data_IF_716753671951
#
_entry.id   IF_716753671951
#
_cell.length_a   1.000
_cell.length_b   1.000
_cell.length_c   1.000
_cell.angle_alpha   90.00
_cell.angle_beta   90.00
_cell.angle_gamma   90.00
#
_symmetry.space_group_name_H-M   'P 1'
#
loop_
_entity.id
_entity.type
_entity.pdbx_description
1 polymer ?
#
# COMPACT_ATOMS: atom_id res chain seq x y z
N UNK A 1 -16.54 -7.03 5.16
CA UNK A 1 -15.70 -6.87 5.21
C UNK A 1 -15.71 -5.23 4.57
N UNK A 2 -14.67 -4.73 5.62
CA UNK A 2 -14.30 -2.87 4.80
C UNK A 2 -13.45 -3.42 3.63
N UNK A 3 -13.54 -2.74 2.24
CA UNK A 3 -13.01 -2.92 1.42
C UNK A 3 -11.64 -1.58 1.62
N UNK A 4 -12.03 -0.97 2.86
CA UNK A 4 -10.35 -0.24 3.03
C UNK A 4 -10.20 -0.34 4.47
N UNK A 5 -8.96 -0.26 4.18
CA UNK A 5 -7.92 0.38 5.35
C UNK A 5 -6.63 1.44 5.72
N UNK A 6 -6.92 1.58 7.10
CA UNK A 6 -6.16 2.93 7.35
C UNK A 6 -4.54 2.34 7.52
N UNK A 7 -3.60 2.81 6.92
CA UNK A 7 -1.97 2.21 7.38
C UNK A 7 -1.14 3.59 7.58
N UNK A 8 -0.07 3.75 8.21
CA UNK A 8 0.88 4.34 8.33
C UNK A 8 2.16 3.95 7.84
N UNK A 9 2.70 4.55 6.78
CA UNK A 9 3.94 4.49 6.23
C UNK A 9 5.01 5.36 6.97
N UNK A 10 6.11 4.21 7.87
CA UNK A 10 6.56 4.86 8.44
C UNK A 10 8.10 5.43 8.11
N UNK A 11 8.46 5.08 6.74
CA UNK A 11 10.25 5.90 6.19
C UNK A 11 9.48 6.27 4.76
N UNK A 12 9.78 7.54 4.16
CA UNK A 12 9.68 7.65 2.59
C UNK A 12 10.16 6.40 1.98
N UNK A 13 9.85 6.77 0.80
CA UNK A 13 10.53 5.64 0.05
C UNK A 13 9.97 5.72 -1.35
N UNK A 14 11.15 5.39 -2.93
CA UNK A 14 10.45 5.53 -3.83
C UNK A 14 10.48 4.04 -4.68
N UNK A 15 9.06 3.70 -5.98
CA UNK A 15 9.05 2.97 -6.29
C UNK A 15 9.42 2.97 -7.48
N UNK A 16 10.48 2.02 -8.59
CA UNK A 16 10.51 2.02 -9.89
C UNK A 16 10.60 1.18 -10.41
N UNK A 17 10.08 0.46 -11.90
CA UNK A 17 10.45 -0.80 -12.46
C UNK A 17 11.45 -0.56 -13.68
N UNK A 18 11.08 -1.44 -14.29
CA UNK A 18 12.50 -1.69 -15.60
C UNK A 18 13.83 -1.03 -14.74
N UNK A 19 14.45 -1.81 -14.13
CA UNK A 19 15.51 -1.46 -13.56
C UNK A 19 16.10 0.03 -13.28
N UNK A 20 15.14 0.43 -12.62
CA UNK A 20 15.15 1.89 -12.19
C UNK A 20 14.08 2.95 -13.24
N UNK A 21 14.72 2.60 -14.22
CA UNK A 21 14.17 3.90 -15.51
C UNK A 21 12.72 4.25 -15.36
N UNK A 22 11.60 4.15 -14.91
CA UNK A 22 10.19 4.56 -14.95
C UNK A 22 9.77 4.28 -13.13
N UNK A 23 9.73 5.98 -12.67
CA UNK A 23 8.68 5.86 -11.62
C UNK A 23 7.08 4.77 -11.32
N UNK A 24 7.62 4.31 -10.62
CA UNK A 24 6.01 3.72 -10.10
C UNK A 24 5.14 4.78 -9.01
N UNK A 25 5.91 5.14 -7.80
CA UNK A 25 5.37 5.92 -7.28
C UNK A 25 6.02 6.55 -6.06
N UNK A 26 6.13 8.07 -5.96
CA UNK A 26 7.16 8.31 -4.43
C UNK A 26 6.18 8.52 -3.25
N UNK A 27 6.19 7.56 -2.59
CA UNK A 27 5.86 7.25 -0.95
C UNK A 27 6.54 8.48 0.12
N UNK A 28 5.51 8.87 0.78
CA UNK A 28 5.98 9.95 1.89
C UNK A 28 5.67 9.39 3.26
N UNK A 29 6.49 9.28 3.95
CA UNK A 29 6.07 9.11 5.54
C UNK A 29 4.37 9.60 5.85
N UNK A 30 3.43 9.01 6.50
CA UNK A 30 2.39 9.58 6.81
C UNK A 30 1.52 8.68 6.60
N UNK A 31 0.09 8.75 6.33
CA UNK A 31 -1.10 8.33 6.56
C UNK A 31 -1.67 7.78 5.33
N UNK A 32 -2.37 6.99 5.09
CA UNK A 32 -2.57 6.55 3.94
C UNK A 32 -3.97 5.63 4.23
N UNK A 33 -4.71 5.80 2.62
CA UNK A 33 -6.32 4.48 2.98
C UNK A 33 -5.60 3.57 1.89
N UNK A 34 -5.78 2.50 2.20
CA UNK A 34 -5.99 1.66 0.77
C UNK A 34 -6.74 0.79 0.69
N UNK A 35 -7.08 0.55 -0.90
CA UNK A 35 -8.11 -0.14 -0.87
C UNK A 35 -8.44 -1.67 -1.73
N UNK A 36 -8.82 -2.38 -1.05
CA UNK A 36 -9.09 -4.05 -1.30
C UNK A 36 -8.99 -4.26 -3.32
N UNK A 37 -8.42 -4.79 -4.04
CA UNK A 37 -8.77 -4.76 -5.10
C UNK A 37 -9.15 -6.55 -4.76
N UNK A 38 -10.31 -7.07 -5.17
CA UNK A 38 -10.57 -8.04 -4.64
C UNK A 38 -10.34 -9.49 -5.21
N UNK A 39 -10.30 -9.48 -6.89
CA UNK A 39 -9.57 -10.67 -7.61
C UNK A 39 -8.41 -10.66 -7.49
N UNK A 40 -7.57 -9.67 -6.87
CA UNK A 40 -6.38 -10.36 -6.45
C UNK A 40 -5.67 -10.53 -5.10
N UNK A 41 -6.85 -9.90 -4.01
CA UNK A 41 -6.75 -9.77 -2.98
C UNK A 41 -5.36 -8.91 -2.06
N UNK A 42 -5.66 -7.89 -2.98
CA UNK A 42 -4.15 -7.34 -2.93
C UNK A 42 -5.00 -5.52 -2.06
N UNK A 43 -4.38 -4.96 -1.10
CA UNK A 43 -4.69 -3.66 -0.72
C UNK A 43 -3.58 -3.02 -1.79
N UNK A 44 -4.19 -1.45 -2.51
CA UNK A 44 -3.50 -0.47 -2.87
C UNK A 44 -3.88 0.85 -2.37
N UNK A 45 -2.93 1.52 -2.07
CA UNK A 45 -2.94 3.06 -2.28
C UNK A 45 -2.37 3.99 -3.34
N UNK A 46 -2.24 5.38 -3.06
CA UNK A 46 -1.90 6.41 -4.05
C UNK A 46 -0.92 7.39 -3.45
N UNK A 47 -0.25 7.64 -4.13
CA UNK A 47 0.94 8.83 -3.80
C UNK A 47 0.13 10.23 -3.55
N UNK A 48 0.96 11.10 -3.58
CA UNK A 48 0.23 12.38 -3.84
C UNK A 48 0.01 12.79 -5.36
N UNK A 49 0.93 12.40 -6.34
CA UNK A 49 0.40 12.15 -7.67
C UNK A 49 -0.55 11.46 -8.47
N UNK A 50 -1.44 11.00 -7.54
CA UNK A 50 -2.17 9.38 -8.00
C UNK A 50 -1.96 8.52 -8.10
N UNK A 51 -0.63 8.38 -8.38
CA UNK A 51 0.29 7.05 -8.87
C UNK A 51 -0.13 5.55 -8.06
N UNK A 52 -0.38 4.86 -8.30
CA UNK A 52 -0.91 3.50 -7.55
C UNK A 52 0.40 2.88 -6.42
N UNK A 53 0.09 2.49 -5.27
CA UNK A 53 1.08 1.46 -5.35
C UNK A 53 0.90 0.29 -3.68
N UNK A 54 1.52 -0.88 -4.08
CA UNK A 54 1.14 -1.97 -3.04
C UNK A 54 1.50 -1.46 -2.13
N UNK A 55 0.38 -2.03 -0.71
CA UNK A 55 0.25 -1.68 0.62
C UNK A 55 0.37 -3.25 1.27
N UNK A 56 -0.51 -4.26 0.49
CA UNK A 56 0.02 -5.12 0.95
C UNK A 56 -1.22 -6.13 0.30
N UNK A 57 -1.44 -7.59 1.56
CA UNK A 57 -2.67 -8.47 0.37
C UNK A 57 -2.96 -9.41 1.89
N UNK A 58 -4.44 -9.56 1.61
CA UNK A 58 -5.35 -10.31 1.86
C UNK A 58 -4.53 -11.71 2.18
N UNK A 59 -4.27 -12.64 3.37
CA UNK A 59 -3.76 -13.69 3.23
C UNK A 59 -5.32 -15.02 3.43
N UNK A 60 -5.13 -16.20 3.58
CA UNK A 60 -5.78 -17.40 3.72
C UNK A 60 -6.74 -17.42 4.86
N UNK A 61 -6.09 -16.71 6.26
CA UNK A 61 -7.10 -16.96 7.35
C UNK A 61 -7.56 -15.40 7.41
N UNK A 62 -7.91 -14.52 6.34
CA UNK A 62 -8.34 -13.32 6.44
C UNK A 62 -7.67 -11.92 7.59
N UNK A 63 -6.39 -12.34 7.81
CA UNK A 63 -5.24 -11.77 8.11
C UNK A 63 -4.91 -10.52 7.41
N UNK A 64 -4.71 -9.20 7.28
CA UNK A 64 -3.89 -8.22 6.56
C UNK A 64 -2.10 -8.99 6.49
N UNK A 65 -1.48 -9.45 5.32
CA UNK A 65 0.19 -9.61 5.43
C UNK A 65 0.40 -7.86 4.66
N UNK A 66 0.87 -6.79 5.40
CA UNK A 66 1.42 -5.53 4.88
C UNK A 66 2.72 -5.82 4.69
N UNK A 67 3.16 -5.16 3.33
CA UNK A 67 4.55 -4.99 2.67
C UNK A 67 5.57 -3.27 3.73
N UNK A 68 6.66 -4.36 3.66
CA UNK A 68 7.66 -3.61 4.66
C UNK A 68 7.25 -2.35 4.41
N UNK A 69 7.80 -1.43 5.72
CA UNK A 69 7.71 -0.23 6.01
C UNK A 69 6.42 0.59 6.33
N UNK A 70 4.91 -0.65 5.99
CA UNK A 70 3.82 -0.37 6.66
C UNK A 70 3.62 -0.45 7.94
N UNK A 71 2.44 0.06 8.74
CA UNK A 71 1.72 -0.58 9.42
C UNK A 71 0.10 0.07 9.73
N UNK A 72 -0.50 -1.03 10.06
CA UNK A 72 -1.97 -1.16 9.98
C UNK A 72 -2.16 -0.12 11.24
N UNK A 73 -2.93 0.59 11.26
CA UNK A 73 -3.60 1.41 12.05
C UNK A 73 -5.18 1.15 12.57
N UNK A 74 -5.02 0.78 14.10
CA UNK A 74 -6.26 0.43 14.42
C UNK A 74 -7.13 1.58 14.71
N UNK A 75 -8.44 1.90 14.06
CA UNK A 75 -9.68 3.05 14.85
C UNK A 75 -9.91 2.91 15.96
#
# INVERSE_FOLDING_TARGET
>A
MKNTINIRCLEKFTLYNNGGKKLIADVKSGQYVAKLYKETEEYFSKDSKGREFLVGQLGDDNKIVLEQGFKLMKN
#
